data_IF_974810044850
#
_entry.id   IF_974810044850
#
_cell.length_a   1.000
_cell.length_b   1.000
_cell.length_c   1.000
_cell.angle_alpha   90.00
_cell.angle_beta   90.00
_cell.angle_gamma   90.00
#
_symmetry.space_group_name_H-M   'P 1'
#
loop_
_entity.id
_entity.type
_entity.pdbx_description
1 polymer ?
#
# COMPACT_ATOMS: atom_id res chain seq x y z
N UNK A 1 1.22 -17.36 18.55
CA UNK A 1 2.72 -17.11 18.10
C UNK A 1 2.83 -15.73 17.55
N UNK A 2 3.58 -14.57 18.20
CA UNK A 2 3.88 -14.03 18.09
C UNK A 2 4.42 -13.38 16.24
N UNK A 3 3.69 -12.47 15.66
CA UNK A 3 4.63 -12.11 14.68
C UNK A 3 5.73 -11.11 14.84
N UNK A 4 7.30 -11.39 13.61
CA UNK A 4 7.69 -10.57 13.67
C UNK A 4 8.83 -10.76 13.12
N UNK A 5 10.10 -9.95 13.11
CA UNK A 5 11.54 -10.25 12.17
C UNK A 5 12.36 -11.25 12.34
N UNK A 6 12.71 -12.14 11.53
CA UNK A 6 12.75 -13.50 11.64
C UNK A 6 14.43 -13.26 11.20
N UNK A 7 14.90 -12.62 10.51
CA UNK A 7 16.61 -11.78 9.55
C UNK A 7 15.98 -10.41 9.28
N UNK A 8 17.25 -9.32 10.07
CA UNK A 8 16.92 -8.43 9.99
C UNK A 8 18.08 -8.10 8.67
N UNK A 9 18.74 -8.95 8.35
CA UNK A 9 19.57 -8.25 6.92
C UNK A 9 18.67 -8.68 5.73
N UNK A 10 17.96 -9.30 5.68
CA UNK A 10 16.81 -9.53 4.86
C UNK A 10 15.09 -8.85 5.01
N UNK A 11 14.42 -8.16 6.43
CA UNK A 11 13.66 -7.72 6.43
C UNK A 11 13.95 -6.85 7.41
N UNK A 12 13.74 -5.75 7.00
CA UNK A 12 13.29 -4.66 8.18
C UNK A 12 12.52 -4.49 9.21
N UNK A 13 11.44 -4.88 8.86
CA UNK A 13 10.36 -4.74 9.40
C UNK A 13 9.07 -5.82 8.89
N UNK A 14 8.14 -6.01 9.96
CA UNK A 14 6.99 -6.98 10.03
C UNK A 14 5.86 -6.06 10.58
N UNK A 15 4.94 -5.25 9.80
CA UNK A 15 3.79 -4.71 9.92
C UNK A 15 2.41 -6.03 10.09
N UNK A 16 1.53 -5.47 11.34
CA UNK A 16 0.10 -6.48 11.32
C UNK A 16 -0.83 -5.30 10.94
N UNK A 17 -1.50 -5.34 9.96
CA UNK A 17 -2.60 -4.32 9.94
C UNK A 17 -3.86 -4.74 9.97
N UNK A 18 -4.87 -4.02 11.23
CA UNK A 18 -6.25 -4.74 10.65
C UNK A 18 -7.21 -4.41 9.71
N UNK A 19 -7.55 -5.42 8.73
CA UNK A 19 -8.23 -5.58 7.75
C UNK A 19 -9.37 -4.33 7.45
N UNK A 20 -10.13 -4.06 8.72
CA UNK A 20 -10.50 -2.65 9.16
C UNK A 20 -10.02 -1.05 8.81
N UNK A 21 -8.34 -1.06 9.36
CA UNK A 21 -7.74 -0.47 8.86
C UNK A 21 -7.35 -0.30 7.30
N UNK A 22 -7.40 -1.13 6.57
CA UNK A 22 -6.98 -1.14 4.98
C UNK A 22 -8.18 -0.88 4.41
N UNK A 23 -9.37 -1.39 4.66
CA UNK A 23 -10.31 -0.64 3.88
C UNK A 23 -10.81 0.62 4.41
N UNK A 24 -10.39 1.36 5.29
CA UNK A 24 -10.79 2.85 5.94
C UNK A 24 -10.80 3.56 4.55
N UNK A 25 -11.77 4.52 4.00
CA UNK A 25 -11.45 4.66 3.08
C UNK A 25 -9.94 5.92 2.94
N UNK A 26 -10.06 6.60 4.12
CA UNK A 26 -9.31 7.68 4.27
C UNK A 26 -7.65 6.88 4.06
N UNK A 27 -7.28 5.77 4.34
CA UNK A 27 -6.31 5.07 4.11
C UNK A 27 -5.73 4.52 2.87
N UNK A 28 -7.04 4.90 2.33
CA UNK A 28 -6.61 5.03 0.73
C UNK A 28 -6.27 5.71 -0.10
N UNK A 29 -5.72 5.54 -1.71
CA UNK A 29 -5.60 6.66 -2.15
C UNK A 29 -5.22 6.48 -3.33
N UNK A 30 -5.16 7.10 -4.57
CA UNK A 30 -4.26 6.56 -6.23
C UNK A 30 -3.06 7.47 -5.99
N UNK A 31 -1.87 6.40 -6.51
CA UNK A 31 -0.24 6.72 -6.34
C UNK A 31 -0.39 7.16 -8.03
N UNK A 32 -0.18 8.16 -7.97
CA UNK A 32 0.65 8.98 -9.67
C UNK A 32 2.06 8.61 -9.90
N UNK A 33 2.39 7.72 -10.57
CA UNK A 33 4.07 7.42 -10.74
C UNK A 33 4.31 7.97 -12.17
N UNK A 34 5.58 8.77 -12.54
CA UNK A 34 6.32 9.64 -13.20
C UNK A 34 6.12 8.92 -14.76
N UNK A 35 6.05 7.66 -15.17
CA UNK A 35 6.09 6.94 -16.03
C UNK A 35 4.43 6.78 -16.41
N UNK A 36 3.31 7.84 -15.69
CA UNK A 36 2.08 7.75 -16.06
C UNK A 36 1.25 6.37 -15.55
N UNK A 37 1.59 5.56 -14.85
CA UNK A 37 0.84 4.83 -14.09
C UNK A 37 0.31 5.10 -12.71
N UNK A 38 -1.01 5.03 -12.56
CA UNK A 38 -1.62 5.15 -11.85
C UNK A 38 -2.37 4.09 -11.13
N UNK A 39 -2.17 4.01 -9.73
CA UNK A 39 -2.32 2.49 -9.13
C UNK A 39 -2.60 3.17 -7.69
N UNK A 40 -3.34 1.79 -7.04
CA UNK A 40 -4.01 2.18 -5.51
C UNK A 40 -2.56 2.44 -4.96
N UNK A 41 -2.88 3.32 -3.59
CA UNK A 41 -1.80 3.26 -2.59
C UNK A 41 -2.65 2.84 -1.13
N UNK A 42 -2.03 2.72 0.21
CA UNK A 42 -1.88 2.69 1.09
C UNK A 42 -1.44 3.32 2.35
N UNK A 43 -2.17 3.99 3.18
CA UNK A 43 -1.07 4.89 4.33
C UNK A 43 -1.59 4.19 5.21
N UNK A 44 -0.27 3.71 5.75
CA UNK A 44 -1.06 2.17 6.91
C UNK A 44 0.06 2.52 8.06
N UNK A 45 -0.19 4.00 8.32
CA UNK A 45 0.92 5.13 9.61
C UNK A 45 2.04 5.46 8.63
N UNK A 46 3.05 4.73 9.18
CA UNK A 46 4.40 4.45 9.05
C UNK A 46 4.92 4.03 7.38
N UNK A 47 3.62 3.11 7.16
CA UNK A 47 4.44 2.36 5.47
C UNK A 47 3.68 3.11 4.89
N UNK A 48 4.03 3.65 3.42
CA UNK A 48 3.23 3.88 2.54
C UNK A 48 3.39 2.59 1.59
N UNK A 49 2.11 2.09 1.39
CA UNK A 49 2.19 0.90 0.80
C UNK A 49 2.07 1.28 -0.89
N UNK A 50 2.19 0.72 -1.91
CA UNK A 50 1.97 1.12 -3.45
C UNK A 50 2.60 0.24 -4.46
N UNK A 51 2.56 0.41 -5.65
CA UNK A 51 3.24 -0.55 -6.89
C UNK A 51 1.97 -1.99 -7.01
N UNK A 52 2.99 -3.08 -7.36
CA UNK A 52 2.20 -5.04 -7.06
C UNK A 52 1.77 -4.46 -5.89
N UNK A 53 1.77 -4.73 -4.81
CA UNK A 53 1.66 -5.38 -3.76
C UNK A 53 0.72 -4.60 -3.34
N UNK A 54 0.05 -3.18 -3.71
CA UNK A 54 -0.54 -2.66 -3.05
C UNK A 54 -2.07 -2.89 -4.32
N UNK A 55 -1.87 -2.80 -5.56
CA UNK A 55 -2.51 -3.28 -6.51
C UNK A 55 -2.71 -4.76 -5.97
N UNK A 56 -2.64 -5.96 -5.46
CA UNK A 56 -3.02 -7.31 -4.83
C UNK A 56 -3.73 -7.66 -3.85
N UNK A 57 -3.03 -6.41 -2.74
CA UNK A 57 -3.62 -6.18 -1.46
C UNK A 57 -5.30 -5.43 -1.98
N UNK A 58 -5.39 -4.58 -2.81
CA UNK A 58 -6.64 -4.25 -3.51
C UNK A 58 -7.92 -4.91 -3.50
N UNK A 59 -6.85 -5.72 -4.74
CA UNK A 59 -8.08 -6.85 -5.56
C UNK A 59 -8.34 -8.29 -5.02
N UNK A 60 -7.57 -8.35 -3.40
CA UNK A 60 -7.88 -9.43 -3.16
C UNK A 60 -8.86 -8.81 -2.08
N UNK A 61 -9.13 -7.78 -1.32
CA UNK A 61 -10.12 -6.67 -0.79
C UNK A 61 -11.39 -6.77 -1.41
N UNK A 62 -10.94 -6.55 -2.84
CA UNK A 62 -12.77 -6.85 -3.65
C UNK A 62 -13.07 -7.63 -3.69
N UNK A 63 -12.09 -8.71 -4.19
CA UNK A 63 -12.61 -10.21 -4.90
C UNK A 63 -13.20 -10.90 -3.30
N UNK A 64 -12.59 -10.55 -2.16
CA UNK A 64 -13.51 -11.06 -0.88
C UNK A 64 -14.19 -10.24 -0.50
N UNK A 65 -14.87 -9.40 -1.13
CA UNK A 65 -16.27 -8.46 -0.95
C UNK A 65 -16.25 -7.72 0.37
N UNK A 66 -14.76 -7.50 0.82
CA UNK A 66 -14.26 -6.72 2.02
C UNK A 66 -14.07 -5.34 1.76
N UNK A 67 -13.56 -4.85 0.50
CA UNK A 67 -13.41 -3.67 0.41
C UNK A 67 -14.50 -2.76 0.51
N UNK A 68 -14.53 -1.72 0.76
CA UNK A 68 -15.44 -0.21 0.87
C UNK A 68 -14.99 0.65 -0.19
N UNK A 69 -16.08 1.38 -0.43
CA UNK A 69 -15.93 2.59 -1.61
C UNK A 69 -14.98 3.59 -1.34
N UNK A 70 -14.12 4.27 -1.76
CA UNK A 70 -12.97 5.12 -1.44
C UNK A 70 -13.03 5.89 -2.29
N UNK A 71 -12.20 7.21 -2.67
CA UNK A 71 -11.92 8.39 -3.27
C UNK A 71 -11.49 8.16 -4.37
N UNK A 72 -10.96 7.64 -5.48
CA UNK A 72 -10.06 7.11 -6.52
C UNK A 72 -8.87 8.89 -7.10
N UNK A 73 -10.21 9.59 -7.09
CA UNK A 73 -9.69 10.94 -7.06
C UNK A 73 -8.43 11.89 -6.33
N UNK A 74 -8.87 11.01 -4.99
CA UNK A 74 -7.57 11.20 -4.07
C UNK A 74 -6.26 10.97 -4.78
N UNK A 75 -5.49 11.29 -5.35
CA UNK A 75 -4.32 11.34 -5.87
C UNK A 75 -3.13 11.98 -4.93
N UNK A 76 -2.20 11.08 -5.14
CA UNK A 76 -0.86 11.52 -4.32
C UNK A 76 0.43 10.63 -5.11
N UNK A 77 1.11 11.83 -5.53
CA UNK A 77 2.23 11.57 -6.14
C UNK A 77 3.49 10.41 -5.40
N UNK A 78 3.93 9.71 -5.68
CA UNK A 78 4.91 8.28 -5.41
C UNK A 78 6.13 9.38 -4.94
N UNK A 79 6.18 9.07 -3.78
CA UNK A 79 7.71 9.65 -2.96
C UNK A 79 8.68 9.65 -3.84
N UNK A 80 9.35 10.63 -3.81
CA UNK A 80 10.67 10.42 -4.42
C UNK A 80 11.60 9.26 -4.43
N UNK A 81 11.76 9.13 -2.91
CA UNK A 81 12.77 8.40 -2.19
C UNK A 81 12.20 6.80 -3.05
N UNK A 82 10.95 6.43 -3.73
CA UNK A 82 11.09 5.23 -4.38
C UNK A 82 10.94 5.13 -5.74
N UNK A 83 11.86 6.63 -6.38
CA UNK A 83 11.46 6.86 -7.72
C UNK A 83 13.26 6.24 -7.99
N UNK A 84 14.13 5.91 -7.05
CA UNK A 84 15.44 5.49 -7.21
C UNK A 84 15.60 3.81 -7.39
N UNK A 85 15.11 3.38 -8.76
CA UNK A 85 15.90 2.20 -9.25
C UNK A 85 17.55 2.88 -9.71
N UNK A 86 18.33 2.24 -9.38
CA UNK A 86 19.80 2.84 -9.96
C UNK A 86 19.44 3.01 -11.56
N UNK A 87 20.27 3.87 -11.97
CA UNK A 87 20.74 3.94 -13.60
C UNK A 87 21.95 2.55 -13.19
#
# INVERSE_FOLDING_TARGET
>A
SPIGVRDPAEVHDVLSVPVSHLVEPATRFSVTHPSGYVGPGFDLDDLFLWGFTAGLVSSVLELGGLSRPWDAEVQRPLPERFLGGRR
#
